data_IF_706498709967
#
_entry.id   IF_706498709967
#
_cell.length_a   1.000
_cell.length_b   1.000
_cell.length_c   1.000
_cell.angle_alpha   90.00
_cell.angle_beta   90.00
_cell.angle_gamma   90.00
#
_symmetry.space_group_name_H-M   'P 1'
#
loop_
_entity.id
_entity.type
_entity.pdbx_description
1 polymer ?
#
# COMPACT_ATOMS: atom_id res chain seq x y z
N UNK A 1 6.25 5.77 24.05
CA UNK A 1 5.34 5.70 22.84
C UNK A 1 5.72 4.08 22.21
N UNK A 2 4.40 3.63 21.79
CA UNK A 2 4.89 1.81 20.78
C UNK A 2 4.07 2.19 19.37
N UNK A 3 5.44 2.19 18.94
CA UNK A 3 4.98 1.99 17.21
C UNK A 3 4.18 0.64 17.03
N UNK A 4 2.98 0.80 16.48
CA UNK A 4 1.87 -0.48 16.71
C UNK A 4 1.86 -0.68 14.95
N UNK A 5 2.20 -0.19 13.91
CA UNK A 5 2.05 -0.27 12.73
C UNK A 5 2.99 0.72 11.51
N UNK A 6 3.16 0.24 10.39
CA UNK A 6 4.03 1.09 9.35
C UNK A 6 3.39 0.64 8.03
N UNK A 7 3.24 1.67 7.28
CA UNK A 7 2.61 1.73 5.96
C UNK A 7 3.81 2.10 5.36
N UNK A 8 3.80 0.86 4.21
CA UNK A 8 5.09 1.27 3.25
C UNK A 8 5.15 1.01 1.88
N UNK A 9 5.26 1.76 1.09
CA UNK A 9 5.61 1.90 -0.31
C UNK A 9 6.16 0.03 -0.87
N UNK A 10 6.19 -0.53 -2.14
CA UNK A 10 6.78 -2.05 -2.48
C UNK A 10 8.55 -1.43 -2.44
N UNK A 11 8.98 -2.08 -1.25
CA UNK A 11 10.35 -1.72 -1.04
C UNK A 11 10.48 -2.74 0.01
N UNK A 12 11.25 -3.88 -0.26
CA UNK A 12 11.36 -4.92 0.46
C UNK A 12 13.07 -4.94 1.34
N UNK A 13 13.28 -3.78 0.75
CA UNK A 13 14.94 -3.23 2.00
C UNK A 13 13.97 -2.78 2.93
N UNK A 14 13.64 -2.02 2.62
CA UNK A 14 12.67 -1.06 3.89
C UNK A 14 11.58 -1.94 4.87
N UNK A 15 11.20 -3.14 4.24
CA UNK A 15 10.61 -3.94 5.15
C UNK A 15 10.97 -4.69 6.24
N UNK A 16 12.72 -5.25 5.60
CA UNK A 16 13.25 -5.76 6.00
C UNK A 16 13.84 -5.17 7.64
N UNK A 17 14.32 -3.85 7.25
CA UNK A 17 14.91 -3.13 8.02
C UNK A 17 13.84 -2.45 9.50
N UNK A 18 12.70 -2.99 9.08
CA UNK A 18 11.51 -1.82 9.98
C UNK A 18 10.85 -3.69 10.33
N UNK A 19 11.12 -4.82 9.94
CA UNK A 19 11.21 -5.95 10.72
C UNK A 19 12.16 -6.07 12.17
N UNK A 20 13.24 -5.25 11.51
CA UNK A 20 14.51 -5.79 12.23
C UNK A 20 14.52 -4.89 13.34
N UNK A 21 14.19 -3.50 13.31
CA UNK A 21 14.20 -2.41 14.03
C UNK A 21 12.58 -2.25 14.98
N UNK A 22 11.48 -2.84 14.51
CA UNK A 22 10.48 -3.20 14.82
C UNK A 22 9.51 -4.22 15.45
N UNK A 23 10.13 -5.30 16.06
CA UNK A 23 9.49 -7.03 15.69
C UNK A 23 8.21 -6.90 16.24
N UNK A 24 7.74 -6.58 16.78
CA UNK A 24 6.57 -6.23 17.50
C UNK A 24 5.56 -5.24 16.34
N UNK A 25 6.04 -4.19 15.45
CA UNK A 25 4.69 -3.85 14.82
C UNK A 25 4.69 -4.83 13.53
N UNK A 26 3.46 -4.31 12.92
CA UNK A 26 2.98 -4.43 11.70
C UNK A 26 3.59 -4.16 10.62
N UNK A 27 3.98 -4.38 9.69
CA UNK A 27 4.13 -3.89 8.35
C UNK A 27 3.25 -3.74 7.16
N UNK A 28 2.52 -3.22 6.82
CA UNK A 28 1.60 -3.60 5.79
C UNK A 28 2.15 -2.37 4.39
N UNK A 29 1.61 -2.98 3.19
CA UNK A 29 1.88 -2.59 1.85
C UNK A 29 1.17 -1.15 1.74
N UNK A 30 1.31 -0.12 1.22
CA UNK A 30 0.68 1.13 0.98
C UNK A 30 -0.68 0.72 -0.32
N UNK A 31 -1.33 0.26 -0.18
CA UNK A 31 -2.44 -0.02 -1.29
C UNK A 31 -2.73 1.00 -2.65
N UNK A 32 -1.87 2.31 -2.12
CA UNK A 32 -2.49 3.47 -2.77
C UNK A 32 -1.72 3.32 -4.42
N UNK A 33 -0.89 2.35 -4.43
CA UNK A 33 -0.26 2.18 -5.73
C UNK A 33 -1.19 1.32 -6.69
N UNK A 34 -1.37 0.29 -5.84
CA UNK A 34 -2.58 -0.74 -6.70
C UNK A 34 -3.86 0.13 -6.84
N UNK A 35 -4.39 0.49 -6.03
CA UNK A 35 -5.81 1.58 -6.66
C UNK A 35 -5.17 2.39 -7.36
N UNK A 36 -4.30 3.35 -7.32
CA UNK A 36 -4.07 4.19 -8.65
C UNK A 36 -3.75 3.48 -10.15
N UNK A 37 -3.00 2.14 -9.69
CA UNK A 37 -3.04 1.23 -10.67
C UNK A 37 -3.95 1.06 -11.60
N UNK A 38 -5.06 0.57 -11.05
CA UNK A 38 -6.15 0.02 -11.00
C UNK A 38 -6.64 0.67 -11.53
N UNK A 39 -7.49 2.24 -11.00
CA UNK A 39 -7.89 3.52 -11.71
C UNK A 39 -7.49 3.49 -12.75
N UNK A 40 -6.17 4.01 -13.40
CA UNK A 40 -5.75 3.69 -14.13
C UNK A 40 -6.01 3.17 -15.58
N UNK A 41 -6.27 1.89 -15.13
CA UNK A 41 -7.08 0.83 -16.31
C UNK A 41 -7.74 0.03 -16.37
N UNK A 42 -8.63 0.88 -15.67
CA UNK A 42 -10.11 1.08 -15.79
C UNK A 42 -10.71 2.06 -16.70
N UNK A 43 -10.03 3.48 -16.55
CA UNK A 43 -10.35 4.47 -16.92
C UNK A 43 -9.68 4.39 -18.31
N UNK A 44 -8.96 3.66 -18.38
CA UNK A 44 -8.40 3.63 -19.83
C UNK A 44 -9.49 2.73 -21.03
N UNK A 45 -9.99 1.65 -20.15
CA UNK A 45 -10.90 0.35 -20.80
C UNK A 45 -12.01 1.01 -21.09
N UNK A 46 -12.74 1.94 -19.90
CA UNK A 46 -14.22 1.68 -19.84
C UNK A 46 -14.77 3.20 -19.63
N UNK A 47 -13.98 4.47 -19.47
CA UNK A 47 -14.25 5.63 -19.62
C UNK A 47 -15.17 6.06 -18.19
N UNK A 48 -14.82 4.60 -17.01
CA UNK A 48 -15.32 5.08 -15.64
C UNK A 48 -14.75 5.67 -14.42
N UNK A 49 -15.38 6.64 -14.60
CA UNK A 49 -14.45 8.23 -13.92
C UNK A 49 -14.73 7.74 -12.26
N UNK A 50 -15.72 7.10 -11.72
CA UNK A 50 -15.85 6.10 -9.85
C UNK A 50 -15.76 4.90 -10.19
N UNK A 51 -14.36 4.25 -10.16
CA UNK A 51 -14.09 2.96 -9.36
C UNK A 51 -13.81 3.29 -8.09
N UNK A 52 -15.10 3.18 -7.07
CA UNK A 52 -14.96 3.27 -5.94
C UNK A 52 -14.16 1.29 -5.07
N UNK A 53 -13.15 1.40 -5.30
CA UNK A 53 -12.28 0.61 -4.68
C UNK A 53 -12.45 0.63 -3.34
N UNK A 54 -13.00 -0.07 -2.81
CA UNK A 54 -13.46 -0.33 -1.50
C UNK A 54 -11.98 -0.45 -0.91
N UNK A 55 -11.38 0.51 0.17
CA UNK A 55 -10.02 -0.50 0.90
C UNK A 55 -10.94 -0.45 2.32
#
# INVERSE_FOLDING_TARGET
MKIKTFVIDKHFVEWRVLEECFPTAKVLLCQFHAIMYWKKLVSNRFGLVHVIVCV
#
